data_IF_120851799386
#
_entry.id   IF_120851799386
#
_cell.length_a   1.000
_cell.length_b   1.000
_cell.length_c   1.000
_cell.angle_alpha   90.00
_cell.angle_beta   90.00
_cell.angle_gamma   90.00
#
_symmetry.space_group_name_H-M   'P 1'
#
loop_
_entity.id
_entity.type
_entity.pdbx_description
1 polymer ?
#
# COMPACT_ATOMS: atom_id res chain seq x y z
N UNK A 1 9.56 -1.74 -12.12
CA UNK A 1 10.25 -1.42 -10.61
C UNK A 1 9.32 -0.43 -9.37
N UNK A 2 8.73 -1.09 -8.39
CA UNK A 2 8.25 0.09 -7.21
C UNK A 2 9.19 0.13 -6.40
N UNK A 3 9.01 1.89 -5.98
CA UNK A 3 9.97 2.06 -4.65
C UNK A 3 9.34 2.45 -3.76
N UNK A 4 9.29 2.05 -2.88
CA UNK A 4 8.45 3.13 -1.19
C UNK A 4 9.17 3.30 -0.60
N UNK A 5 8.91 4.98 -0.22
CA UNK A 5 9.78 5.61 0.27
C UNK A 5 8.63 5.88 1.79
N UNK A 6 9.46 5.95 3.03
CA UNK A 6 9.02 6.05 4.53
C UNK A 6 9.51 7.72 4.71
N UNK A 7 8.38 8.74 4.53
CA UNK A 7 8.58 9.35 5.11
C UNK A 7 8.87 10.03 6.68
N UNK A 8 9.81 11.19 7.12
CA UNK A 8 9.67 11.57 8.55
C UNK A 8 8.26 12.06 9.14
N UNK A 9 7.10 11.94 8.47
CA UNK A 9 5.57 12.00 8.72
C UNK A 9 4.59 10.63 9.14
N UNK A 10 5.46 9.30 9.21
CA UNK A 10 4.98 8.16 8.97
C UNK A 10 4.26 8.14 7.78
N UNK A 11 4.27 8.82 6.92
CA UNK A 11 3.77 8.54 5.33
C UNK A 11 4.61 7.47 4.11
N UNK A 12 4.05 7.70 2.97
CA UNK A 12 4.48 7.11 2.29
C UNK A 12 4.54 7.53 0.98
N UNK A 13 5.50 7.45 0.12
CA UNK A 13 5.76 7.91 -1.18
C UNK A 13 5.46 6.50 -1.99
N UNK A 14 5.40 6.31 -2.99
CA UNK A 14 5.34 5.38 -4.38
C UNK A 14 5.68 5.87 -5.26
N UNK A 15 6.99 5.32 -5.62
CA UNK A 15 7.28 5.79 -7.09
C UNK A 15 7.59 4.19 -8.19
N UNK A 16 6.83 4.86 -9.41
CA UNK A 16 7.26 3.87 -10.37
C UNK A 16 8.61 3.97 -10.75
N UNK A 17 9.91 3.21 -11.41
CA UNK A 17 10.87 3.23 -12.73
C UNK A 17 10.01 3.33 -13.81
N UNK A 18 10.00 4.37 -14.57
CA UNK A 18 9.73 4.80 -15.73
C UNK A 18 11.37 4.23 -16.58
N UNK A 19 11.47 2.74 -17.02
CA UNK A 19 11.91 2.15 -18.18
C UNK A 19 12.39 2.64 -19.35
N UNK A 20 11.29 3.63 -19.86
CA UNK A 20 12.14 4.14 -20.96
C UNK A 20 12.86 5.33 -20.93
N UNK A 21 12.54 6.08 -19.82
CA UNK A 21 13.40 7.36 -19.33
C UNK A 21 14.04 7.52 -18.36
N UNK A 22 14.28 5.98 -17.59
CA UNK A 22 15.41 5.80 -16.52
C UNK A 22 15.17 6.81 -15.31
N UNK A 23 13.64 7.05 -15.42
CA UNK A 23 13.35 8.16 -14.15
C UNK A 23 12.66 7.12 -13.31
N UNK A 24 12.40 7.50 -12.21
CA UNK A 24 11.37 7.10 -10.64
C UNK A 24 10.34 8.58 -11.14
N UNK A 25 9.02 8.25 -10.96
CA UNK A 25 7.91 9.01 -11.08
C UNK A 25 6.87 8.30 -10.12
N UNK A 26 6.45 9.69 -9.50
CA UNK A 26 5.73 9.42 -8.34
C UNK A 26 4.69 8.85 -8.66
N UNK A 27 3.72 8.35 -7.75
CA UNK A 27 2.59 7.55 -8.16
C UNK A 27 1.65 8.15 -7.79
N UNK A 28 0.37 9.08 -8.16
CA UNK A 28 -0.46 9.86 -7.41
C UNK A 28 -1.77 8.56 -7.10
N UNK A 29 -2.03 7.31 -7.87
CA UNK A 29 -2.40 6.35 -7.73
C UNK A 29 -2.70 5.40 -7.87
N UNK A 30 -2.97 4.28 -7.35
CA UNK A 30 -2.59 2.82 -7.21
C UNK A 30 -3.48 1.85 -8.60
N UNK A 31 -4.73 2.63 -8.58
CA UNK A 31 -5.66 2.60 -9.83
C UNK A 31 -6.23 1.04 -8.66
N UNK A 32 -6.45 0.06 -9.77
CA UNK A 32 -6.87 -1.01 -9.12
C UNK A 32 -5.90 -2.13 -8.47
N UNK A 33 -4.71 -1.78 -8.51
CA UNK A 33 -3.93 -2.28 -7.25
C UNK A 33 -3.91 -2.22 -5.75
N UNK A 34 -3.79 -2.77 -5.04
CA UNK A 34 -3.40 -3.37 -3.31
C UNK A 34 -2.07 -3.60 -3.66
N UNK A 35 -1.10 -2.32 -2.54
CA UNK A 35 0.29 -2.64 -1.89
C UNK A 35 0.01 -3.28 -0.44
N UNK A 36 0.77 -4.37 -0.60
CA UNK A 36 1.12 -4.86 0.81
C UNK A 36 2.30 -4.33 1.69
N UNK A 37 3.07 -3.70 2.63
CA UNK A 37 4.05 -3.83 3.44
C UNK A 37 4.15 -4.77 4.73
N UNK A 38 4.65 -5.63 4.29
CA UNK A 38 5.14 -6.18 5.89
C UNK A 38 6.77 -6.17 6.07
N UNK A 39 6.79 -5.43 7.84
CA UNK A 39 8.08 -4.86 8.34
C UNK A 39 9.05 -6.08 8.00
N UNK A 40 8.79 -7.41 8.23
CA UNK A 40 9.72 -8.45 8.16
C UNK A 40 9.46 -9.55 6.96
N UNK A 41 7.90 -9.28 6.45
CA UNK A 41 7.75 -10.52 5.55
C UNK A 41 7.73 -10.10 4.27
N UNK A 42 8.91 -8.81 3.67
CA UNK A 42 8.48 -8.54 2.58
C UNK A 42 7.08 -7.43 1.76
N UNK A 43 7.00 -6.49 0.51
CA UNK A 43 6.09 -6.61 0.45
C UNK A 43 5.45 -7.52 -1.09
N UNK A 44 4.61 -6.35 -1.19
CA UNK A 44 3.34 -7.45 -2.06
C UNK A 44 2.85 -6.69 -2.98
N UNK A 45 2.06 -7.13 -4.03
CA UNK A 45 1.08 -6.01 -4.89
C UNK A 45 0.44 -7.14 -5.36
N UNK A 46 -1.08 -6.90 -4.89
CA UNK A 46 -2.20 -8.08 -6.24
C UNK A 46 -3.52 -7.09 -6.56
N UNK A 47 -4.41 -7.55 -7.15
CA UNK A 47 -5.04 -6.81 -8.29
C UNK A 47 -6.46 -6.69 -6.96
N UNK A 48 -6.60 -5.47 -6.75
CA UNK A 48 -8.21 -5.31 -5.35
C UNK A 48 -9.52 -6.31 -6.60
N UNK A 49 -9.26 -6.24 -7.66
CA UNK A 49 -10.64 -6.70 -8.01
C UNK A 49 -10.90 -8.57 -7.79
N UNK A 50 -9.87 -8.97 -7.71
CA UNK A 50 -9.85 -10.59 -7.15
C UNK A 50 -10.12 -10.76 -5.87
N UNK A 51 -10.37 -9.32 -5.17
CA UNK A 51 -10.96 -9.44 -3.30
C UNK A 51 -12.11 -9.66 -3.36
N UNK A 52 -12.36 -10.54 -3.36
CA UNK A 52 -13.87 -11.27 -3.37
C UNK A 52 -15.01 -10.67 -1.94
N UNK A 53 -15.71 -9.21 -2.03
CA UNK A 53 -16.36 -9.37 -0.79
C UNK A 53 -16.24 -7.85 0.14
N UNK A 54 -15.52 -6.84 -0.21
CA UNK A 54 -15.33 -5.63 1.08
C UNK A 54 -15.47 -4.35 -0.38
N UNK A 55 -15.77 -3.43 0.32
CA UNK A 55 -15.74 -1.81 0.14
C UNK A 55 -14.28 -1.29 0.70
N UNK A 56 -13.44 -2.00 -0.02
CA UNK A 56 -11.56 -1.76 0.58
C UNK A 56 -11.34 -0.18 -0.11
N UNK A 57 -10.77 1.02 0.92
CA UNK A 57 -10.52 1.61 0.31
C UNK A 57 -9.33 1.74 -0.80
N UNK A 58 -9.59 1.70 -2.31
CA UNK A 58 -8.92 1.61 -3.00
C UNK A 58 -7.62 3.16 -2.71
N UNK A 59 -6.50 3.06 -3.57
CA UNK A 59 -5.45 3.89 -3.44
C UNK A 59 -4.79 3.93 -1.86
N UNK A 60 -4.55 2.76 -1.22
CA UNK A 60 -3.90 2.43 -0.07
C UNK A 60 -2.67 1.95 -0.13
N UNK A 61 -1.77 1.80 1.20
CA UNK A 61 -1.07 1.03 1.18
C UNK A 61 -1.42 0.00 2.43
N UNK A 62 -1.41 -1.35 2.93
CA UNK A 62 -1.62 -2.57 3.55
C UNK A 62 -0.18 -2.14 4.46
N UNK A 63 -0.28 -1.64 5.82
CA UNK A 63 1.08 -1.62 6.43
C UNK A 63 0.58 -3.08 7.58
N UNK A 64 1.45 -3.85 7.27
CA UNK A 64 1.09 -5.25 8.36
C UNK A 64 2.28 -5.07 9.86
N UNK A 65 1.44 -5.01 10.24
CA UNK A 65 2.38 -4.49 11.94
C UNK A 65 2.37 -5.70 12.54
N UNK A 66 4.19 -5.67 13.20
CA UNK A 66 4.72 -6.68 13.54
C UNK A 66 4.26 -7.53 14.57
N UNK A 67 3.23 -7.45 15.75
CA UNK A 67 3.02 -8.31 16.34
C UNK A 67 1.35 -8.32 17.31
N UNK A 68 0.48 -7.59 16.37
CA UNK A 68 -1.01 -7.75 16.44
C UNK A 68 -2.12 -8.26 15.29
N UNK A 69 -1.19 -8.83 14.04
CA UNK A 69 -2.11 -8.93 12.84
C UNK A 69 -2.99 -7.51 12.21
N UNK A 70 -2.48 -6.52 12.97
CA UNK A 70 -3.40 -5.35 13.17
C UNK A 70 -2.73 -4.42 11.81
N UNK A 71 -3.50 -4.44 10.48
CA UNK A 71 -2.86 -3.82 9.30
C UNK A 71 -3.29 -1.80 9.85
N UNK A 72 -2.26 -1.27 8.90
CA UNK A 72 -2.91 0.18 9.02
C UNK A 72 -3.18 0.21 7.91
N UNK A 73 -4.24 1.12 7.33
CA UNK A 73 -4.06 1.83 5.99
C UNK A 73 -3.26 3.51 6.09
N UNK A 74 -2.72 3.49 5.10
CA UNK A 74 -2.47 4.68 4.32
C UNK A 74 -2.50 5.29 3.28
N UNK A 75 -3.16 5.95 3.13
CA UNK A 75 -4.02 6.44 1.96
C UNK A 75 -2.42 7.56 0.69
N UNK A 76 -2.59 7.24 -0.23
CA UNK A 76 -2.13 8.19 -1.30
C UNK A 76 -2.44 9.45 -1.34
N UNK A 77 -3.88 9.80 -1.09
CA UNK A 77 -4.42 10.86 -1.58
C UNK A 77 -4.78 11.71 -0.16
N UNK A 78 -3.62 11.81 0.64
CA UNK A 78 -4.02 12.78 2.11
C UNK A 78 -5.12 12.41 3.07
N UNK A 79 -5.87 11.32 2.70
CA UNK A 79 -6.88 11.08 3.87
C UNK A 79 -6.14 10.73 4.63
N UNK A 80 -6.79 10.80 6.19
CA UNK A 80 -6.07 10.19 7.35
C UNK A 80 -5.81 8.88 6.95
N UNK A 81 -4.55 8.14 7.51
CA UNK A 81 -4.63 6.96 8.07
C UNK A 81 -5.53 6.41 9.25
N UNK A 82 -5.96 5.05 8.48
CA UNK A 82 -6.66 4.74 9.93
C UNK A 82 -6.51 3.17 10.53
N UNK A 83 -6.34 2.43 11.75
CA UNK A 83 -6.32 1.20 12.22
C UNK A 83 -7.28 0.62 11.23
N UNK A 84 -7.12 -0.41 10.32
CA UNK A 84 -7.81 -1.22 9.46
C UNK A 84 -8.35 -2.33 10.57
N UNK A 85 -9.36 -3.62 11.00
CA UNK A 85 -9.77 -4.13 11.33
C UNK A 85 -9.41 -5.65 10.33
N UNK A 86 -9.06 -6.35 11.30
CA UNK A 86 -8.66 -8.17 11.44
C UNK A 86 -8.78 -8.65 9.99
N UNK A 87 -7.83 -8.72 9.24
CA UNK A 87 -7.96 -9.62 7.87
C UNK A 87 -8.05 -11.13 8.16
N UNK A 88 -9.20 -11.61 8.78
CA UNK A 88 -10.07 -12.73 8.45
C UNK A 88 -9.98 -13.01 7.30
N UNK A 89 -9.05 -14.36 7.23
CA UNK A 89 -8.99 -15.14 5.43
C UNK A 89 -8.25 -14.55 4.44
N UNK A 90 -7.02 -15.19 4.93
CA UNK A 90 -6.18 -15.76 3.84
C UNK A 90 -5.61 -16.96 4.28
#
# INVERSE_FOLDING_TARGET
>A
MLMIYETSSNEYEVYELNFLKMEWVKMQNFGDQALFLGHIKGSGCCNVTTWKGSRQPSNCIHVVGYQTFVYTLHFLDERSSFPGFRLLGL
#
